data_IF_901004381583
#
_entry.id   IF_901004381583
#
_cell.length_a   1.000
_cell.length_b   1.000
_cell.length_c   1.000
_cell.angle_alpha   90.00
_cell.angle_beta   90.00
_cell.angle_gamma   90.00
#
_symmetry.space_group_name_H-M   'P 1'
#
loop_
_entity.id
_entity.type
_entity.pdbx_description
1 polymer ?
#
# COMPACT_ATOMS: atom_id res chain seq x y z
N UNK A 1 24.43 -19.41 -7.86
CA UNK A 1 24.26 -17.91 -6.75
C UNK A 1 23.09 -18.34 -6.22
N UNK A 2 23.22 -18.30 -5.18
CA UNK A 2 21.86 -18.36 -3.84
C UNK A 2 21.16 -17.09 -4.35
N UNK A 3 19.43 -17.41 -4.42
CA UNK A 3 18.42 -16.47 -4.95
C UNK A 3 18.02 -16.57 -3.54
N UNK A 4 17.66 -15.06 -2.81
CA UNK A 4 16.92 -15.34 -1.76
C UNK A 4 15.17 -13.95 -2.21
N UNK A 5 13.92 -14.04 -1.50
CA UNK A 5 13.10 -13.34 -1.63
C UNK A 5 13.38 -12.37 -0.30
N UNK A 6 12.95 -10.89 -0.88
CA UNK A 6 12.36 -10.25 0.08
C UNK A 6 10.94 -9.90 0.23
N UNK A 7 10.04 -10.36 1.04
CA UNK A 7 8.48 -9.98 0.96
C UNK A 7 8.54 -8.55 1.74
N UNK A 8 7.57 -7.47 0.95
CA UNK A 8 7.39 -6.37 1.67
C UNK A 8 5.52 -6.64 2.31
N UNK A 9 5.40 -6.64 2.88
CA UNK A 9 3.68 -6.42 3.30
C UNK A 9 3.00 -5.87 2.95
N UNK A 10 1.91 -4.74 2.78
CA UNK A 10 0.76 -3.59 3.07
C UNK A 10 0.11 -2.87 3.99
N UNK A 11 -0.47 -1.77 4.08
CA UNK A 11 -0.64 -1.10 5.17
C UNK A 11 -1.32 -2.77 5.95
N UNK A 12 -1.27 -2.63 7.68
CA UNK A 12 -1.97 -3.59 8.34
C UNK A 12 -1.59 -4.86 8.35
N UNK A 13 -0.49 -5.47 7.17
CA UNK A 13 -0.24 -6.19 6.75
C UNK A 13 1.17 -6.71 7.94
N UNK A 14 1.37 -6.36 8.85
CA UNK A 14 2.19 -6.83 10.36
C UNK A 14 1.53 -6.65 11.32
N UNK A 15 1.44 -7.78 12.05
CA UNK A 15 0.91 -7.61 13.52
C UNK A 15 1.53 -6.68 14.78
N UNK A 16 0.91 -5.76 15.01
CA UNK A 16 1.92 -4.92 16.25
C UNK A 16 1.24 -5.16 17.80
N UNK A 17 2.49 -5.00 18.52
CA UNK A 17 2.75 -5.90 19.70
C UNK A 17 2.98 -4.17 20.80
N UNK A 18 2.65 -4.00 21.80
CA UNK A 18 3.21 -3.41 22.80
C UNK A 18 4.76 -4.07 23.54
N UNK A 19 5.52 -3.78 23.10
CA UNK A 19 6.78 -3.87 24.05
C UNK A 19 7.43 -4.10 25.05
N UNK A 20 6.59 -2.94 25.78
CA UNK A 20 6.16 -2.61 26.76
C UNK A 20 5.40 -3.26 28.27
N UNK A 21 5.21 -4.43 27.85
CA UNK A 21 4.27 -5.76 28.64
C UNK A 21 4.84 -6.56 28.67
N UNK A 22 4.89 -7.67 30.04
CA UNK A 22 5.49 -8.93 30.45
C UNK A 22 4.76 -9.78 28.76
N UNK A 23 4.17 -9.66 28.19
CA UNK A 23 3.60 -10.53 26.91
C UNK A 23 3.65 -10.29 26.00
N UNK A 24 3.99 -9.15 25.35
CA UNK A 24 4.59 -8.38 24.27
C UNK A 24 2.96 -8.11 23.80
N UNK A 25 1.99 -7.55 24.18
CA UNK A 25 0.45 -7.69 24.24
C UNK A 25 0.17 -7.36 22.62
N UNK A 26 -0.61 -7.91 22.08
CA UNK A 26 -0.54 -7.69 19.97
C UNK A 26 -2.06 -6.83 20.59
N UNK A 27 -1.71 -5.55 20.01
CA UNK A 27 -2.46 -4.52 19.99
C UNK A 27 -3.19 -4.32 18.49
N UNK A 28 -2.33 -5.20 17.50
CA UNK A 28 -3.06 -5.19 16.50
C UNK A 28 -2.76 -6.73 15.89
N UNK A 29 -4.05 -6.80 15.16
CA UNK A 29 -4.25 -8.64 14.28
C UNK A 29 -5.51 -8.33 13.83
N UNK A 30 -5.60 -8.93 12.28
CA UNK A 30 -6.59 -9.15 11.81
C UNK A 30 -8.02 -10.20 12.33
N UNK A 31 -7.34 -10.98 13.40
CA UNK A 31 -7.63 -12.24 14.26
C UNK A 31 -8.34 -11.76 15.83
N UNK A 32 -7.50 -10.78 16.02
CA UNK A 32 -7.62 -9.68 17.41
C UNK A 32 -7.13 -8.37 17.36
N UNK A 33 -8.44 -7.86 17.60
CA UNK A 33 -8.32 -6.32 17.96
C UNK A 33 -9.03 -6.01 18.85
N UNK A 34 -8.32 -5.75 19.64
CA UNK A 34 -9.05 -5.05 21.49
C UNK A 34 -9.11 -3.91 21.27
N UNK A 35 -10.75 -3.89 21.34
CA UNK A 35 -10.76 -1.83 20.98
C UNK A 35 -10.15 -1.28 22.32
N UNK A 36 -9.99 -1.58 23.88
CA UNK A 36 -9.47 -0.97 24.73
C UNK A 36 -7.70 -0.72 24.31
N UNK A 37 -7.42 -1.41 23.52
CA UNK A 37 -5.60 -1.39 23.21
C UNK A 37 -5.34 0.10 21.22
N UNK A 38 -6.52 -0.21 20.76
CA UNK A 38 -6.94 0.47 19.62
C UNK A 38 -5.90 2.28 19.84
N UNK A 39 -6.11 2.92 21.09
CA UNK A 39 -6.02 4.66 21.52
C UNK A 39 -4.30 4.12 21.66
N UNK A 40 -3.56 2.75 21.78
CA UNK A 40 -2.32 2.85 22.36
C UNK A 40 -1.22 2.93 20.79
N UNK A 41 -2.37 2.69 19.65
CA UNK A 41 -1.83 3.40 18.31
C UNK A 41 -1.62 4.62 17.95
N UNK A 42 -1.95 5.47 18.55
CA UNK A 42 -2.55 7.01 18.43
C UNK A 42 -0.62 7.42 18.57
N UNK A 43 -0.36 8.21 17.18
CA UNK A 43 1.32 9.02 17.37
C UNK A 43 1.20 10.45 17.83
N UNK A 44 1.90 10.73 18.14
CA UNK A 44 2.31 11.99 18.07
C UNK A 44 2.79 12.98 16.77
N UNK A 45 2.76 14.34 16.85
CA UNK A 45 3.04 14.85 15.78
C UNK A 45 4.40 14.42 15.20
N UNK A 46 5.40 14.05 16.14
CA UNK A 46 6.68 13.72 15.16
C UNK A 46 6.42 12.00 16.34
N UNK A 47 6.17 11.59 14.87
CA UNK A 47 5.58 10.27 14.42
C UNK A 47 6.58 9.19 15.37
N UNK A 48 7.44 9.39 15.16
CA UNK A 48 8.55 8.10 16.60
C UNK A 48 7.90 7.65 17.58
N UNK A 49 6.99 8.57 18.10
CA UNK A 49 6.17 8.30 19.61
C UNK A 49 4.86 8.55 19.70
N UNK A 50 4.40 7.29 20.69
CA UNK A 50 3.04 6.97 20.80
C UNK A 50 2.62 8.36 21.64
N UNK A 51 1.14 8.41 21.92
CA UNK A 51 0.58 9.75 22.57
C UNK A 51 0.82 8.99 24.14
N UNK A 52 0.41 7.33 24.14
CA UNK A 52 0.45 6.95 25.22
C UNK A 52 1.89 6.80 25.94
N UNK A 53 2.24 7.13 27.16
CA UNK A 53 3.10 6.81 27.63
C UNK A 53 3.49 5.45 28.08
N UNK A 54 3.05 4.82 27.79
CA UNK A 54 3.44 3.15 28.70
C UNK A 54 3.44 2.25 27.06
N UNK A 55 2.53 3.04 25.82
CA UNK A 55 2.96 2.53 24.97
C UNK A 55 4.24 2.93 24.35
N UNK A 56 4.79 1.28 24.09
CA UNK A 56 5.90 1.10 23.20
C UNK A 56 5.77 0.15 22.07
N UNK A 57 4.96 0.73 21.18
CA UNK A 57 4.62 -0.12 19.51
C UNK A 57 6.23 -0.42 18.85
N UNK A 58 5.97 -1.73 19.32
CA UNK A 58 6.87 -2.26 17.81
C UNK A 58 6.17 -3.75 16.91
N UNK A 59 6.62 -3.95 15.50
CA UNK A 59 6.46 -4.70 14.41
C UNK A 59 6.48 -6.37 15.02
N UNK A 60 5.87 -6.60 15.07
CA UNK A 60 5.94 -8.58 15.09
C UNK A 60 6.05 -9.35 14.01
N UNK A 61 5.50 -10.37 14.19
CA UNK A 61 5.61 -11.23 12.75
C UNK A 61 4.23 -10.39 11.40
N UNK A 62 4.28 -11.28 10.45
CA UNK A 62 3.70 -10.54 9.16
C UNK A 62 2.04 -11.67 9.78
N UNK A 63 0.83 -10.79 9.22
CA UNK A 63 -0.37 -11.61 9.04
C UNK A 63 -0.31 -12.89 8.48
N UNK A 64 -0.48 -13.84 8.87
CA UNK A 64 -0.82 -15.34 7.92
C UNK A 64 -1.70 -15.21 7.48
N UNK A 65 -3.25 -14.41 7.31
CA UNK A 65 -4.51 -14.67 6.28
C UNK A 65 -3.66 -14.39 4.89
N UNK A 66 -3.01 -13.01 4.92
CA UNK A 66 -3.11 -13.13 3.22
C UNK A 66 -1.62 -13.03 2.48
N UNK A 67 -0.50 -13.70 3.94
CA UNK A 67 0.57 -14.27 3.35
C UNK A 67 1.66 -15.50 3.35
N UNK A 68 0.75 -16.25 4.39
CA UNK A 68 1.42 -17.36 4.81
C UNK A 68 1.60 -18.73 3.85
N UNK A 69 0.15 -18.47 2.63
CA UNK A 69 0.51 -18.96 1.12
C UNK A 69 1.21 -18.80 0.42
N UNK A 70 1.66 -17.18 -0.07
CA UNK A 70 2.53 -17.32 -0.64
C UNK A 70 3.80 -17.42 -0.55
N UNK A 71 4.33 -17.01 0.74
CA UNK A 71 5.60 -17.38 0.76
C UNK A 71 5.97 -18.86 1.21
N UNK A 72 4.91 -20.12 1.41
CA UNK A 72 4.95 -21.42 1.67
C UNK A 72 5.01 -21.74 -0.44
N UNK A 73 4.24 -21.26 -0.70
CA UNK A 73 4.18 -21.53 -2.27
C UNK A 73 5.45 -20.99 -2.88
N UNK A 74 6.18 -19.33 -2.85
CA UNK A 74 7.76 -19.28 -3.32
C UNK A 74 8.52 -20.21 -3.11
N UNK A 75 8.76 -20.29 -1.47
CA UNK A 75 9.82 -21.23 -0.85
C UNK A 75 9.96 -22.53 -1.62
N UNK A 76 8.64 -23.43 -2.05
CA UNK A 76 8.50 -24.43 -2.46
C UNK A 76 8.75 -24.65 -4.15
N UNK A 77 7.94 -23.76 -4.45
CA UNK A 77 7.87 -23.82 -5.96
C UNK A 77 9.79 -23.38 -6.88
N UNK A 78 10.53 -22.12 -5.99
CA UNK A 78 11.60 -21.83 -6.11
C UNK A 78 12.53 -22.08 -6.06
N UNK A 79 12.60 -22.49 -4.76
CA UNK A 79 13.81 -23.27 -3.91
C UNK A 79 14.32 -22.43 -2.96
N UNK A 80 14.07 -20.63 -3.10
CA UNK A 80 14.62 -19.82 -2.62
C UNK A 80 14.06 -19.36 -1.52
N UNK A 81 15.06 -18.78 -0.34
CA UNK A 81 14.16 -18.37 0.94
C UNK A 81 13.73 -16.95 0.72
N UNK A 82 12.62 -16.99 1.71
CA UNK A 82 12.01 -16.02 1.59
C UNK A 82 11.95 -15.34 3.38
N UNK A 83 12.69 -14.05 2.84
CA UNK A 83 12.75 -13.22 4.12
C UNK A 83 12.00 -11.72 4.41
N UNK A 84 10.91 -12.13 5.44
CA UNK A 84 9.89 -11.10 5.39
C UNK A 84 10.61 -9.57 6.08
N UNK A 85 10.29 -8.35 5.57
CA UNK A 85 10.61 -7.41 6.27
C UNK A 85 8.55 -6.96 6.78
N UNK A 86 8.26 -6.79 8.19
CA UNK A 86 7.77 -6.44 8.66
C UNK A 86 8.24 -5.18 8.99
N UNK A 87 7.28 -4.08 9.10
CA UNK A 87 7.15 -2.97 9.57
C UNK A 87 6.02 -2.36 10.49
N UNK A 88 6.23 -1.26 10.95
CA UNK A 88 5.10 -0.40 11.43
C UNK A 88 4.03 0.08 10.62
N UNK A 89 3.31 -0.40 10.17
CA UNK A 89 2.34 0.85 8.85
C UNK A 89 1.83 1.66 9.28
N UNK A 90 2.16 2.44 10.54
CA UNK A 90 1.39 3.63 11.00
C UNK A 90 3.05 4.80 10.31
N UNK A 91 3.94 4.36 10.20
CA UNK A 91 4.95 5.46 10.19
C UNK A 91 4.99 5.87 8.55
N UNK A 92 5.80 6.75 8.34
CA UNK A 92 6.08 7.24 6.87
C UNK A 92 6.54 5.79 5.74
N UNK A 93 6.10 5.97 4.58
CA UNK A 93 6.73 4.93 3.70
C UNK A 93 8.28 5.02 3.47
N UNK A 94 8.82 6.27 3.21
CA UNK A 94 9.93 7.25 2.85
C UNK A 94 10.71 6.67 4.41
N UNK A 95 10.20 6.88 5.51
CA UNK A 95 11.37 6.80 7.01
C UNK A 95 11.34 4.89 7.03
N UNK A 96 9.89 4.62 6.26
CA UNK A 96 10.19 2.87 6.30
C UNK A 96 11.15 2.14 5.33
N UNK A 97 11.32 2.73 4.17
CA UNK A 97 12.68 2.77 2.99
C UNK A 97 13.40 2.34 3.48
N UNK A 98 13.68 3.76 4.92
CA UNK A 98 15.29 3.51 5.23
C UNK A 98 15.61 2.21 6.17
N UNK A 99 14.96 2.02 6.89
CA UNK A 99 14.35 0.39 7.27
C UNK A 99 14.81 -0.72 6.72
N UNK A 100 14.03 -0.64 5.29
CA UNK A 100 14.43 -1.68 4.61
C UNK A 100 16.07 -1.83 3.81
N UNK A 101 16.59 -0.68 3.19
CA UNK A 101 18.08 -0.21 3.40
C UNK A 101 18.98 -1.03 4.64
N UNK A 102 18.37 -1.09 5.77
CA UNK A 102 19.37 -1.23 6.94
C UNK A 102 18.88 -2.64 6.36
N UNK A 103 17.58 -3.53 6.66
CA UNK A 103 17.66 -4.77 6.47
C UNK A 103 18.16 -5.49 5.07
N UNK A 104 18.20 -5.07 4.35
CA UNK A 104 18.75 -5.47 2.83
C UNK A 104 20.10 -5.17 3.62
N UNK A 105 20.78 -4.77 3.83
CA UNK A 105 22.10 -4.74 4.18
C UNK A 105 22.67 -5.47 5.22
N UNK A 106 21.80 -5.48 6.50
CA UNK A 106 21.76 -6.88 7.17
C UNK A 106 22.04 -8.28 6.61
N UNK A 107 21.53 -8.60 5.44
CA UNK A 107 20.51 -10.04 4.69
C UNK A 107 22.33 -10.17 3.86
N UNK A 108 22.84 -8.72 3.24
CA UNK A 108 24.07 -9.14 2.49
C UNK A 108 24.69 -9.50 3.44
N UNK A 109 25.58 -8.98 4.41
CA UNK A 109 26.27 -9.34 5.51
C UNK A 109 25.87 -10.98 6.12
N UNK A 110 24.85 -11.52 6.20
CA UNK A 110 24.26 -12.48 7.16
C UNK A 110 24.63 -13.32 5.71
N UNK A 111 23.97 -13.20 4.11
CA UNK A 111 23.80 -14.32 3.49
C UNK A 111 25.21 -14.29 2.75
N UNK A 112 25.77 -13.12 2.92
CA UNK A 112 27.29 -13.48 1.43
C UNK A 112 26.48 -13.26 -0.07
N UNK A 113 25.44 -12.28 -0.33
CA UNK A 113 24.69 -12.20 -1.44
C UNK A 113 24.81 -11.00 -1.91
N UNK A 114 24.93 -10.25 -2.89
CA UNK A 114 24.40 -8.86 -3.51
C UNK A 114 23.24 -8.33 -3.61
N UNK A 115 22.53 -9.37 -4.48
CA UNK A 115 21.52 -9.47 -4.96
C UNK A 115 20.12 -10.10 -4.29
N UNK A 116 19.03 -9.31 -4.45
CA UNK A 116 17.79 -10.00 -4.16
C UNK A 116 16.44 -10.33 -4.88
N UNK A 117 15.58 -10.69 -4.87
CA UNK A 117 14.20 -10.87 -5.86
C UNK A 117 13.69 -9.82 -4.50
N UNK A 118 12.89 -9.30 -4.61
CA UNK A 118 11.29 -8.37 -4.06
C UNK A 118 9.98 -8.81 -4.38
N UNK A 119 9.14 -9.19 -3.53
CA UNK A 119 7.77 -9.11 -4.03
C UNK A 119 6.78 -8.38 -2.74
N UNK A 120 6.81 -7.21 -3.17
CA UNK A 120 5.88 -6.08 -2.84
C UNK A 120 4.97 -5.82 -2.40
N UNK A 121 3.78 -5.51 -1.76
CA UNK A 121 1.91 -5.59 -1.51
C UNK A 121 1.60 -4.55 -1.43
N UNK A 122 0.61 -3.89 -2.30
CA UNK A 122 0.00 -2.51 -1.68
C UNK A 122 1.20 -1.52 -1.00
N UNK A 123 0.60 -0.82 -0.15
CA UNK A 123 1.63 0.32 0.40
C UNK A 123 3.49 -0.71 0.67
N UNK A 124 3.09 -1.59 0.56
CA UNK A 124 5.05 -2.10 1.03
C UNK A 124 5.58 -1.92 -0.73
N UNK A 125 4.10 -1.76 -2.12
CA UNK A 125 5.32 -1.41 -3.22
C UNK A 125 6.07 0.48 -3.38
N UNK A 126 4.80 0.61 -2.54
CA UNK A 126 5.25 2.30 -2.49
C UNK A 126 6.72 2.49 -1.34
N UNK A 127 7.13 1.35 -0.05
CA UNK A 127 7.94 1.35 0.33
C UNK A 127 9.48 1.00 -0.67
N UNK A 128 9.05 0.06 -1.40
CA UNK A 128 10.06 0.00 -2.14
C UNK A 128 10.30 0.55 -3.18
N UNK A 129 9.27 1.33 -3.52
CA UNK A 129 9.84 2.88 -4.89
C UNK A 129 10.40 3.43 -3.66
N UNK A 130 10.51 4.39 -2.34
CA UNK A 130 11.03 5.00 -1.39
C UNK A 130 12.47 4.30 -1.20
N UNK A 131 12.54 3.04 -1.65
CA UNK A 131 13.99 2.22 -1.43
C UNK A 131 14.52 2.20 -2.38
N UNK A 132 14.15 2.37 -3.68
CA UNK A 132 14.75 2.54 -4.81
C UNK A 132 15.33 3.98 -5.13
N UNK A 133 14.65 4.92 -4.56
CA UNK A 133 15.48 6.25 -4.94
C UNK A 133 16.65 6.77 -3.71
N UNK A 134 16.64 5.60 -2.61
CA UNK A 134 17.95 5.71 -2.02
C UNK A 134 19.28 4.80 -2.62
N UNK A 135 19.01 4.11 -3.49
CA UNK A 135 19.66 3.54 -4.13
C UNK A 135 20.56 4.19 -5.23
N UNK A 136 19.98 5.74 -5.74
CA UNK A 136 20.97 6.67 -5.99
C UNK A 136 21.58 6.38 -7.67
N UNK A 137 20.69 5.29 -8.33
CA UNK A 137 21.43 4.48 -9.89
C UNK A 137 21.99 3.30 -9.03
N UNK A 138 22.69 2.96 -7.86
CA UNK A 138 23.18 1.58 -7.81
C UNK A 138 22.20 0.12 -7.48
N UNK A 139 21.41 -0.48 -8.86
CA UNK A 139 20.44 -0.72 -8.88
C UNK A 139 20.69 -2.67 -8.84
N UNK A 140 21.83 -3.02 -8.82
CA UNK A 140 22.62 -4.26 -8.57
C UNK A 140 21.85 -5.05 -7.62
N UNK A 141 21.39 -4.66 -6.55
CA UNK A 141 20.58 -5.08 -5.39
C UNK A 141 19.41 -5.75 -5.98
N UNK A 142 18.72 -5.04 -6.97
CA UNK A 142 17.66 -5.65 -7.24
C UNK A 142 17.97 -6.72 -8.42
N UNK A 143 17.79 -8.04 -8.33
CA UNK A 143 17.26 -8.85 -9.17
C UNK A 143 16.27 -9.37 -9.90
N UNK A 144 14.89 -9.06 -9.32
CA UNK A 144 13.55 -9.19 -10.00
C UNK A 144 12.71 -8.09 -8.84
N UNK A 145 11.50 -7.70 -9.62
CA UNK A 145 11.03 -7.06 -8.30
C UNK A 145 9.14 -7.36 -8.86
N UNK A 146 7.93 -7.87 -7.36
CA UNK A 146 6.95 -8.00 -7.76
C UNK A 146 6.38 -6.74 -7.32
N UNK A 147 5.73 -5.79 -7.77
CA UNK A 147 4.48 -4.92 -7.00
C UNK A 147 3.31 -5.44 -7.28
N UNK A 148 2.54 -5.44 -6.31
CA UNK A 148 1.61 -6.12 -6.67
C UNK A 148 0.40 -5.38 -5.46
N UNK A 149 -0.78 -4.92 -5.98
CA UNK A 149 -1.52 -3.40 -6.13
C UNK A 149 -1.25 -2.68 -5.55
N UNK A 150 -0.10 -2.17 -5.46
CA UNK A 150 0.51 -0.79 -5.54
C UNK A 150 -0.52 0.78 -5.79
N UNK A 151 -0.84 1.19 -5.07
CA UNK A 151 -1.78 2.85 -4.81
C UNK A 151 -0.68 2.99 -5.27
N UNK A 152 0.02 3.20 -6.73
CA UNK A 152 0.88 4.53 -7.19
C UNK A 152 0.47 6.07 -7.62
N UNK A 153 -0.63 5.97 -7.18
CA UNK A 153 -1.17 7.47 -7.03
C UNK A 153 -2.11 7.45 -5.95
N UNK A 154 -2.34 6.87 -4.61
CA UNK A 154 -2.93 6.25 -3.91
C UNK A 154 -4.74 5.93 -4.05
N UNK A 155 -5.36 5.63 -3.09
CA UNK A 155 -6.73 5.28 -2.46
C UNK A 155 -7.47 6.17 -2.39
N UNK A 156 -8.77 6.44 -2.63
CA UNK A 156 -10.21 6.99 -2.27
C UNK A 156 -10.34 6.75 -0.78
N UNK A 157 -9.58 4.98 -0.14
CA UNK A 157 -9.85 4.34 1.05
C UNK A 157 -9.29 5.17 1.92
N UNK A 158 -8.50 5.77 1.52
CA UNK A 158 -7.92 6.80 3.14
C UNK A 158 -8.10 7.55 3.43
N UNK A 159 -8.83 8.56 2.38
CA UNK A 159 -9.87 9.58 2.43
C UNK A 159 -10.78 9.33 3.46
N UNK A 160 -11.56 8.03 2.85
CA UNK A 160 -12.54 7.22 3.78
C UNK A 160 -12.33 7.14 5.07
N UNK A 161 -10.80 5.92 5.51
CA UNK A 161 -10.54 6.25 6.96
C UNK A 161 -10.16 7.31 7.65
N UNK A 162 -9.82 8.57 7.03
CA UNK A 162 -9.84 9.44 7.62
C UNK A 162 -11.05 10.78 8.12
N UNK A 163 -12.25 10.25 7.47
CA UNK A 163 -13.36 11.07 7.32
C UNK A 163 -14.77 10.05 8.16
N UNK A 164 -14.71 8.71 7.94
CA UNK A 164 -15.65 7.56 8.27
C UNK A 164 -14.97 6.92 9.11
N UNK A 165 -13.70 6.52 9.61
CA UNK A 165 -13.36 5.74 10.17
C UNK A 165 -13.33 4.33 9.76
N UNK A 166 -13.49 3.85 8.56
CA UNK A 166 -13.68 2.66 8.26
C UNK A 166 -12.30 1.84 7.86
N UNK A 167 -11.93 1.34 9.13
CA UNK A 167 -10.35 0.66 8.94
C UNK A 167 -10.45 -0.88 8.77
N UNK A 168 -9.99 -1.45 7.23
CA UNK A 168 -10.00 -3.00 7.16
C UNK A 168 -10.72 -3.20 6.33
N UNK A 169 -10.51 -4.58 6.82
CA UNK A 169 -11.99 -5.73 5.56
C UNK A 169 -13.16 -5.40 6.17
N UNK A 170 -14.03 -5.15 4.90
CA UNK A 170 -15.56 -4.94 4.89
C UNK A 170 -16.39 -6.39 6.07
N UNK A 171 -15.92 -6.59 6.84
CA UNK A 171 -16.55 -7.27 7.87
C UNK A 171 -18.29 -6.40 8.15
N UNK A 172 -19.50 -7.31 7.57
CA UNK A 172 -20.64 -6.65 7.92
C UNK A 172 -21.35 -6.45 8.90
N UNK A 173 -20.39 -6.12 9.76
CA UNK A 173 -21.24 -5.49 11.08
C UNK A 173 -20.52 -4.58 12.24
N UNK A 174 -19.40 -3.97 11.62
CA UNK A 174 -18.56 -2.90 11.88
C UNK A 174 -19.23 -1.15 11.50
N UNK A 175 -19.79 -0.85 12.34
CA UNK A 175 -20.38 0.43 12.13
C UNK A 175 -19.39 1.53 12.11
N UNK A 176 -19.36 2.28 11.26
CA UNK A 176 -18.13 3.93 11.33
C UNK A 176 -17.92 3.70 12.76
N UNK A 177 -16.31 3.64 12.98
CA UNK A 177 -15.91 3.47 14.51
C UNK A 177 -15.41 5.22 14.85
N UNK A 178 -15.97 6.18 14.98
CA UNK A 178 -15.39 7.45 15.03
C UNK A 178 -13.92 7.38 15.56
N UNK A 179 -13.79 6.92 16.88
CA UNK A 179 -11.90 6.93 17.75
C UNK A 179 -11.15 6.00 16.18
N UNK A 180 -12.00 4.74 15.82
CA UNK A 180 -10.24 4.57 14.60
C UNK A 180 -10.30 5.66 13.67
N UNK A 181 -11.11 6.56 13.39
CA UNK A 181 -10.81 7.52 12.19
C UNK A 181 -9.93 8.55 13.19
N UNK A 182 -10.30 9.08 14.50
CA UNK A 182 -9.25 9.87 15.43
C UNK A 182 -7.58 9.35 15.20
N UNK A 183 -7.58 8.16 15.52
CA UNK A 183 -6.60 7.06 15.53
C UNK A 183 -5.79 7.20 14.34
N UNK A 184 -6.24 6.94 12.96
CA UNK A 184 -5.94 7.04 11.36
C UNK A 184 -5.35 8.53 11.29
N UNK A 185 -5.98 9.91 12.02
CA UNK A 185 -5.26 10.68 11.48
C UNK A 185 -4.24 11.51 11.92
N UNK A 186 -3.61 10.41 12.93
CA UNK A 186 -2.26 10.37 13.43
C UNK A 186 -1.04 9.66 12.70
N UNK A 187 -1.57 9.01 12.00
CA UNK A 187 -0.64 8.13 10.91
C UNK A 187 -0.24 8.63 9.59
N UNK A 188 0.86 8.88 9.71
CA UNK A 188 1.84 9.77 8.19
C UNK A 188 1.40 8.81 6.74
N UNK A 189 1.35 7.44 7.32
CA UNK A 189 1.06 6.40 5.96
C UNK A 189 -0.44 7.00 5.41
N UNK A 190 -1.41 7.05 6.35
CA UNK A 190 -2.86 6.91 5.55
C UNK A 190 -2.85 8.23 4.50
N UNK A 191 -2.19 9.39 5.47
CA UNK A 191 -2.42 10.79 4.43
C UNK A 191 -1.37 10.44 3.25
N UNK A 192 -0.02 9.75 3.00
CA UNK A 192 0.61 9.46 2.36
C UNK A 192 -0.45 8.44 1.05
N UNK A 193 -1.52 7.77 1.47
CA UNK A 193 -1.86 6.88 0.91
C UNK A 193 -3.39 7.32 0.29
N UNK A 194 -3.66 8.89 0.36
CA UNK A 194 -4.83 10.02 -0.45
C UNK A 194 -4.30 9.75 -1.93
N UNK A 195 -5.71 9.82 -2.73
CA UNK A 195 -5.30 10.12 -3.94
C UNK A 195 -4.85 11.20 -4.77
N UNK A 196 -3.89 10.95 -5.49
CA UNK A 196 -3.12 12.24 -6.28
C UNK A 196 -3.29 12.16 -7.92
N UNK A 197 -4.01 11.09 -8.32
CA UNK A 197 -4.30 11.05 -9.49
C UNK A 197 -5.39 11.53 -10.27
N UNK A 198 -5.26 12.68 -11.60
CA UNK A 198 -6.36 13.39 -12.16
C UNK A 198 -7.59 13.06 -11.98
N UNK A 199 -8.35 13.88 -11.66
CA UNK A 199 -9.88 13.86 -11.17
C UNK A 199 -10.35 13.05 -9.98
N UNK A 200 -9.34 12.49 -9.22
CA UNK A 200 -9.36 11.67 -7.92
C UNK A 200 -10.41 12.63 -6.75
N UNK A 201 -10.24 13.26 -6.79
CA UNK A 201 -10.94 14.31 -6.28
C UNK A 201 -11.08 15.77 -6.75
N UNK A 202 -12.52 16.28 -6.63
CA UNK A 202 -13.19 17.48 -7.34
C UNK A 202 -14.26 18.14 -6.35
N UNK A 203 -14.18 19.88 -6.50
CA UNK A 203 -15.11 20.56 -6.07
C UNK A 203 -16.43 19.83 -6.83
N UNK A 204 -17.37 19.87 -6.59
CA UNK A 204 -19.24 20.27 -7.05
C UNK A 204 -19.18 20.95 -7.64
N UNK A 205 -18.44 22.60 -7.55
CA UNK A 205 -18.61 23.56 -8.61
C UNK A 205 -17.55 23.53 -10.11
N UNK A 206 -17.10 22.50 -10.31
CA UNK A 206 -15.38 22.19 -10.61
C UNK A 206 -14.31 22.75 -10.51
N UNK A 207 -14.10 23.40 -9.40
CA UNK A 207 -12.80 23.89 -8.75
C UNK A 207 -12.05 22.89 -8.42
N UNK A 208 -10.98 23.17 -8.38
CA UNK A 208 -9.63 22.00 -8.60
C UNK A 208 -9.31 21.98 -6.90
N UNK A 209 -9.13 20.99 -6.64
CA UNK A 209 -8.63 20.16 -4.94
C UNK A 209 -7.55 19.87 -5.07
N UNK A 210 -6.83 20.82 -4.20
CA UNK A 210 -5.43 20.80 -4.23
C UNK A 210 -5.39 19.87 -2.25
N UNK A 211 -4.70 19.03 -2.91
CA UNK A 211 -4.74 17.82 -1.10
C UNK A 211 -3.85 18.23 -0.23
N UNK A 212 -2.71 19.36 -0.73
CA UNK A 212 -2.15 20.16 0.14
C UNK A 212 -2.29 21.59 0.70
N UNK A 213 -3.87 21.83 0.66
CA UNK A 213 -4.16 23.14 1.15
C UNK A 213 -4.90 22.50 2.35
N UNK A 214 -4.67 22.92 3.45
CA UNK A 214 -5.74 22.77 4.74
C UNK A 214 -7.26 23.17 4.31
N UNK A 215 -7.31 24.31 3.75
CA UNK A 215 -8.93 25.04 3.77
C UNK A 215 -9.50 24.13 2.36
N UNK A 216 -9.07 23.43 2.01
CA UNK A 216 -9.99 22.27 0.78
C UNK A 216 -10.22 21.18 1.30
N UNK A 217 -9.93 21.26 2.47
CA UNK A 217 -10.30 19.57 3.31
C UNK A 217 -11.46 19.38 3.55
N UNK A 218 -12.15 18.58 4.22
CA UNK A 218 -13.75 18.69 4.66
C UNK A 218 -13.39 19.33 6.49
N UNK A 219 -14.06 19.98 7.00
CA UNK A 219 -13.80 20.98 7.49
C UNK A 219 -13.68 20.34 9.37
N UNK A 220 -14.15 18.83 9.30
CA UNK A 220 -13.94 18.57 10.46
C UNK A 220 -12.82 17.65 11.09
N UNK A 221 -12.35 17.22 9.86
CA UNK A 221 -11.15 16.92 10.03
C UNK A 221 -10.00 17.92 10.70
N UNK A 222 -9.24 17.14 11.54
CA UNK A 222 -8.26 18.02 12.11
C UNK A 222 -9.04 18.73 13.77
N UNK A 223 -10.31 18.92 13.64
CA UNK A 223 -10.56 20.11 14.60
C UNK A 223 -10.41 19.23 16.58
N UNK A 224 -9.96 17.90 16.38
CA UNK A 224 -9.51 17.20 17.29
C UNK A 224 -8.35 17.34 17.61
N UNK A 225 -7.49 17.91 16.49
CA UNK A 225 -5.91 18.40 17.27
C UNK A 225 -5.31 19.29 15.76
N UNK A 226 -5.86 20.20 15.66
CA UNK A 226 -5.69 20.99 14.22
C UNK A 226 -3.58 21.40 13.86
N UNK A 227 -2.98 21.21 15.02
CA UNK A 227 -1.49 21.53 15.01
C UNK A 227 -1.02 19.84 14.51
N UNK A 228 -1.81 18.67 14.88
CA UNK A 228 -1.26 17.49 14.51
C UNK A 228 -2.10 17.83 12.53
N UNK A 229 -2.74 18.13 12.48
CA UNK A 229 -3.55 17.80 11.00
C UNK A 229 -2.75 18.83 10.06
N UNK A 230 -2.05 20.14 10.37
CA UNK A 230 -1.09 20.47 9.79
C UNK A 230 -0.19 20.60 9.62
N UNK A 231 0.36 19.41 10.52
CA UNK A 231 2.20 18.94 10.27
C UNK A 231 1.38 17.63 9.46
N UNK A 232 0.71 17.28 9.04
CA UNK A 232 0.64 15.88 8.35
C UNK A 232 0.13 16.20 6.80
N UNK A 233 -0.63 17.67 6.65
CA UNK A 233 -0.67 18.20 5.59
C UNK A 233 0.78 18.41 4.59
N UNK A 234 1.78 19.28 5.92
CA UNK A 234 3.06 19.43 5.58
C UNK A 234 3.45 18.17 5.25
N UNK A 235 3.91 16.90 5.79
CA UNK A 235 4.43 16.12 5.48
C UNK A 235 4.21 15.11 4.09
N UNK A 236 2.67 14.90 3.69
CA UNK A 236 2.04 14.26 2.59
C UNK A 236 2.62 15.72 1.66
N UNK A 237 2.48 16.94 1.69
CA UNK A 237 3.19 17.60 0.60
C UNK A 237 4.41 17.75 0.31
N UNK A 238 5.56 17.04 1.28
CA UNK A 238 6.96 16.87 1.40
C UNK A 238 6.92 15.03 0.71
N UNK A 239 6.18 14.36 0.74
CA UNK A 239 6.45 12.70 0.29
C UNK A 239 5.76 12.90 -1.01
N UNK A 240 4.71 13.53 -1.69
CA UNK A 240 3.91 14.42 -3.11
C UNK A 240 4.90 14.88 -3.83
N UNK A 241 6.13 16.07 -3.35
CA UNK A 241 6.77 16.70 -3.88
C UNK A 241 6.60 16.87 -5.37
N UNK A 242 6.95 17.99 -5.80
CA UNK A 242 6.71 18.09 -7.90
C UNK A 242 7.87 17.74 -8.19
N UNK A 243 9.01 18.39 -7.24
CA UNK A 243 10.37 18.59 -7.84
C UNK A 243 11.14 17.52 -7.53
N UNK A 244 11.09 16.63 -5.85
CA UNK A 244 12.07 15.87 -5.31
C UNK A 244 10.62 14.85 -4.40
N UNK A 245 9.90 13.99 -5.06
CA UNK A 245 8.58 13.15 -4.50
C UNK A 245 9.68 12.18 -3.89
N UNK A 246 9.07 11.45 -2.66
CA UNK A 246 9.80 10.49 -1.81
C UNK A 246 9.49 8.97 -2.39
N UNK A 247 8.77 8.85 -3.65
CA UNK A 247 8.85 7.66 -4.27
C UNK A 247 9.70 8.00 -5.50
N UNK A 248 10.62 7.11 -6.24
CA UNK A 248 11.05 7.15 -7.24
C UNK A 248 9.91 7.25 -8.22
N UNK A 249 9.65 7.69 -9.53
CA UNK A 249 9.36 7.50 -10.62
C UNK A 249 10.09 6.29 -11.57
N UNK A 250 9.21 4.96 -11.66
CA UNK A 250 9.50 3.72 -11.99
C UNK A 250 9.89 4.27 -13.33
N UNK A 251 9.32 5.29 -14.47
CA UNK A 251 10.30 4.96 -15.84
C UNK A 251 11.64 5.96 -15.65
N UNK A 252 11.88 6.53 -14.71
CA UNK A 252 13.13 7.37 -14.60
C UNK A 252 14.21 6.02 -14.62
N UNK A 253 13.92 4.65 -13.66
CA UNK A 253 14.52 3.75 -14.23
C UNK A 253 15.33 3.27 -15.62
N UNK A 254 16.89 2.95 -15.68
CA UNK A 254 17.31 2.58 -16.75
C UNK A 254 16.48 1.05 -17.38
N UNK A 255 16.82 1.24 -18.75
CA UNK A 255 15.94 -0.38 -19.24
C UNK A 255 16.06 -1.50 -18.87
N UNK A 256 17.28 -1.69 -18.20
CA UNK A 256 17.45 -3.60 -17.92
C UNK A 256 16.84 -3.38 -16.49
N UNK A 257 17.14 -2.47 -15.91
CA UNK A 257 16.45 -2.35 -14.00
C UNK A 257 15.10 -2.43 -14.66
N UNK A 258 14.15 -1.79 -15.46
CA UNK A 258 12.25 -1.92 -15.64
C UNK A 258 12.61 -2.96 -15.82
N UNK A 259 13.34 -3.91 -16.77
CA UNK A 259 12.86 -4.99 -17.57
C UNK A 259 12.98 -6.16 -16.46
N UNK A 260 13.25 -5.73 -14.67
CA UNK A 260 13.01 -6.79 -13.83
C UNK A 260 12.12 -6.37 -13.07
N UNK A 261 11.33 -5.65 -13.59
CA UNK A 261 10.22 -5.08 -12.60
C UNK A 261 8.69 -5.57 -13.04
N UNK A 262 8.11 -6.28 -12.79
CA UNK A 262 6.48 -6.99 -12.29
C UNK A 262 5.57 -6.14 -12.04
N UNK A 263 4.36 -5.21 -12.78
CA UNK A 263 3.45 -4.53 -11.78
C UNK A 263 2.48 -5.49 -12.29
N UNK A 264 1.59 -5.90 -10.85
CA UNK A 264 0.03 -6.58 -10.65
C UNK A 264 -0.76 -5.90 -10.06
N UNK A 265 -1.57 -5.52 -11.25
CA UNK A 265 -2.77 -4.62 -10.40
C UNK A 265 -4.04 -5.73 -10.72
N UNK A 266 -5.18 -5.48 -9.92
CA UNK A 266 -6.28 -6.41 -9.53
C UNK A 266 -7.69 -5.34 -10.42
N UNK A 267 -8.49 -6.10 -10.97
CA UNK A 267 -9.32 -5.87 -11.85
C UNK A 267 -10.98 -6.72 -11.82
N UNK A 268 -11.93 -6.08 -11.74
CA UNK A 268 -13.28 -6.13 -11.54
C UNK A 268 -14.08 -6.65 -10.81
N UNK A 269 -12.89 -5.51 -9.61
CA UNK A 269 -13.88 -5.15 -8.49
C UNK A 269 -14.27 -3.89 -8.15
N UNK A 270 -15.66 -3.23 -8.25
CA UNK A 270 -16.25 -2.00 -8.05
C UNK A 270 -15.23 -1.18 -6.78
N UNK A 271 -14.44 -0.11 -7.17
CA UNK A 271 -13.59 0.17 -6.51
C UNK A 271 -13.86 2.12 -6.16
N UNK A 272 -13.82 2.41 -4.99
CA UNK A 272 -13.89 3.86 -4.95
C UNK A 272 -12.60 4.72 -5.63
N UNK A 273 -13.36 5.66 -6.86
CA UNK A 273 -11.97 6.05 -7.37
C UNK A 273 -12.71 7.46 -7.37
N UNK A 274 -13.09 7.64 -7.02
CA UNK A 274 -13.60 9.70 -7.18
C UNK A 274 -14.61 10.23 -6.35
N UNK A 275 -14.10 11.26 -5.65
CA UNK A 275 -14.88 12.39 -4.22
C UNK A 275 -15.25 13.40 -5.09
N UNK A 276 -16.88 13.81 -4.57
CA UNK A 276 -17.41 15.46 -5.23
C UNK A 276 -16.64 15.74 -4.06
N UNK A 277 -16.20 16.95 -3.32
CA UNK A 277 -16.63 17.84 -2.70
C UNK A 277 -17.82 18.55 -2.70
N UNK A 278 -18.91 18.50 -1.74
CA UNK A 278 -19.76 19.08 -1.67
C UNK A 278 -19.61 20.31 -0.96
N UNK A 279 -20.52 21.73 -1.18
CA UNK A 279 -20.11 22.89 -0.01
C UNK A 279 -20.03 22.47 0.68
N UNK A 280 -21.02 21.91 1.53
CA UNK A 280 -21.66 21.70 2.95
C UNK A 280 -22.45 20.16 2.87
N UNK A 281 -22.19 19.41 4.08
CA UNK A 281 -22.78 17.98 5.02
C UNK A 281 -24.48 18.44 4.72
N UNK A 282 -24.96 16.80 4.50
CA UNK A 282 -26.16 17.16 4.35
C UNK A 282 -27.26 17.58 5.73
N UNK A 283 -26.26 17.53 6.79
CA UNK A 283 -26.74 18.28 8.19
C UNK A 283 -26.55 19.27 8.57
N UNK A 284 -25.68 19.97 7.42
CA UNK A 284 -24.82 21.45 7.63
C UNK A 284 -23.89 21.62 8.48
N UNK A 285 -23.35 20.44 9.34
CA UNK A 285 -22.44 20.77 10.21
C UNK A 285 -20.96 20.43 9.51
N UNK A 286 -20.60 20.73 8.36
CA UNK A 286 -19.27 20.44 7.49
C UNK A 286 -19.59 20.72 6.44
N UNK A 287 -18.55 21.86 6.13
CA UNK A 287 -18.05 22.33 4.96
C UNK A 287 -17.17 21.41 4.20
N UNK A 288 -17.10 21.71 3.00
CA UNK A 288 -15.83 20.47 1.98
C UNK A 288 -16.80 19.49 2.59
N UNK A 289 -17.87 18.86 2.43
CA UNK A 289 -17.99 17.69 2.45
C UNK A 289 -17.72 16.46 1.71
N UNK A 290 -16.88 15.22 1.99
CA UNK A 290 -16.57 14.87 0.80
C UNK A 290 -17.65 13.81 0.59
N UNK A 291 -18.19 13.30 -0.20
CA UNK A 291 -18.82 12.66 -1.01
C UNK A 291 -18.84 11.62 -1.39
N UNK A 292 -18.51 10.32 -0.76
CA UNK A 292 -18.23 9.05 -1.51
C UNK A 292 -19.21 8.52 -2.63
N UNK A 293 -20.66 8.41 -2.17
CA UNK A 293 -21.17 8.13 -2.86
C UNK A 293 -22.02 8.13 -4.18
N UNK A 294 -21.28 9.80 -4.75
CA UNK A 294 -21.47 10.26 -5.74
C UNK A 294 -22.02 9.01 -7.03
N UNK A 295 -22.41 9.43 -7.97
CA UNK A 295 -23.06 8.78 -9.48
C UNK A 295 -21.94 7.41 -9.49
N UNK A 296 -20.57 8.75 -10.18
CA UNK A 296 -19.61 8.36 -10.62
C UNK A 296 -18.30 8.10 -9.43
N UNK A 297 -18.83 7.53 -7.95
CA UNK A 297 -17.53 7.74 -7.40
C UNK A 297 -16.88 6.46 -7.22
N UNK A 298 -17.14 5.03 -8.02
CA UNK A 298 -17.02 4.66 -8.58
C UNK A 298 -16.90 3.74 -9.66
N UNK A 299 -15.53 2.79 -9.75
CA UNK A 299 -14.68 2.87 -10.85
C UNK A 299 -14.05 1.22 -10.79
N UNK A 300 -13.30 0.76 -11.78
CA UNK A 300 -12.78 -0.50 -11.98
C UNK A 300 -11.52 -0.60 -10.94
N UNK A 301 -11.00 -1.56 -10.87
CA UNK A 301 -9.84 -2.15 -9.35
C UNK A 301 -10.08 -2.99 -8.77
N UNK A 302 -9.45 -2.96 -7.33
CA UNK A 302 -9.39 -4.41 -6.63
C UNK A 302 -10.17 -4.17 -5.49
N UNK A 303 -11.31 -2.84 -5.20
CA UNK A 303 -11.95 -2.74 -4.09
C UNK A 303 -11.37 -1.85 -3.22
N UNK A 304 -9.65 -1.65 -3.06
CA UNK A 304 -9.09 -0.77 -2.54
C UNK A 304 -8.68 0.67 -3.13
N UNK A 305 -7.82 -0.26 -4.77
CA UNK A 305 -7.01 0.50 -5.42
C UNK A 305 -7.27 0.51 -6.82
N UNK A 306 -7.72 2.13 -7.80
CA UNK A 306 -8.56 1.63 -8.69
C UNK A 306 -7.37 1.39 -9.92
N UNK A 307 -7.55 0.91 -11.01
CA UNK A 307 -6.97 0.81 -11.89
C UNK A 307 -6.17 2.49 -11.96
N UNK A 308 -6.84 3.71 -12.53
CA UNK A 308 -6.24 4.74 -12.21
C UNK A 308 -5.38 5.34 -11.46
N UNK A 309 -5.14 4.49 -10.11
CA UNK A 309 -3.61 4.37 -9.26
C UNK A 309 -2.73 3.28 -9.69
N UNK A 310 -2.95 1.92 -9.65
CA UNK A 310 -1.99 1.39 -10.46
C UNK A 310 -1.62 1.12 -11.59
N UNK A 311 -1.64 1.85 -12.44
CA UNK A 311 -1.50 1.27 -13.82
C UNK A 311 -0.80 2.72 -14.24
N UNK A 312 -0.32 3.50 -13.94
CA UNK A 312 0.61 4.55 -14.07
C UNK A 312 1.65 4.04 -15.01
N UNK A 313 2.50 2.99 -15.07
CA UNK A 313 3.80 2.85 -15.50
C UNK A 313 3.55 1.68 -16.73
N UNK A 314 2.33 1.28 -17.29
CA UNK A 314 1.82 0.28 -18.20
C UNK A 314 2.42 0.60 -19.53
N UNK A 315 2.85 1.39 -19.97
CA UNK A 315 3.42 1.80 -20.99
C UNK A 315 5.40 1.46 -20.83
N UNK A 316 5.88 1.41 -19.79
CA UNK A 316 7.11 1.40 -19.65
C UNK A 316 7.73 0.15 -19.00
N UNK A 317 6.39 -0.42 -18.11
CA UNK A 317 6.97 -1.41 -17.30
C UNK A 317 5.73 -2.86 -17.32
N UNK A 318 6.09 -4.01 -17.84
CA UNK A 318 5.26 -4.98 -18.13
C UNK A 318 4.09 -4.84 -16.89
N UNK A 319 3.00 -4.58 -17.00
CA UNK A 319 1.83 -4.55 -15.89
C UNK A 319 0.74 -5.34 -16.50
N UNK A 320 0.42 -5.98 -15.58
CA UNK A 320 -1.04 -7.35 -15.64
C UNK A 320 -1.83 -6.54 -14.76
N UNK A 321 -2.87 -7.13 -15.71
CA UNK A 321 -4.41 -7.30 -14.31
C UNK A 321 -4.76 -8.40 -14.68
N UNK A 322 -5.17 -8.82 -13.18
CA UNK A 322 -5.75 -9.58 -12.88
C UNK A 322 -7.38 -9.47 -12.45
N UNK A 323 -7.95 -10.30 -13.09
CA UNK A 323 -9.62 -10.48 -13.22
C UNK A 323 -9.86 -11.23 -11.29
N UNK A 324 -11.07 -10.38 -10.91
CA UNK A 324 -11.33 -10.74 -9.53
C UNK A 324 -12.73 -11.97 -10.04
N UNK A 325 -11.93 -13.17 -9.41
CA UNK A 325 -13.11 -14.87 -9.27
C UNK A 325 -14.31 -13.78 -8.25
N UNK A 326 -15.61 -14.65 -9.10
CA UNK A 326 -16.69 -14.59 -8.03
C UNK A 326 -16.17 -15.10 -7.16
N UNK A 327 -15.73 -16.21 -6.39
CA UNK A 327 -15.65 -16.50 -5.07
C UNK A 327 -14.67 -15.80 -4.35
N UNK A 328 -13.97 -14.41 -4.59
CA UNK A 328 -12.98 -13.51 -4.09
C UNK A 328 -13.44 -12.83 -2.98
N UNK A 329 -13.64 -12.58 -2.10
CA UNK A 329 -13.94 -12.01 -0.76
C UNK A 329 -13.67 -10.39 -0.33
N UNK A 330 -11.93 -10.56 -0.71
CA UNK A 330 -11.47 -9.32 -0.34
C UNK A 330 -10.27 -9.56 -1.34
N UNK A 331 -10.27 -9.25 -2.56
CA UNK A 331 -9.70 -9.39 -3.74
C UNK A 331 -8.25 -8.43 -3.59
N UNK A 332 -8.34 -7.07 -2.92
CA UNK A 332 -7.00 -6.38 -2.27
C UNK A 332 -5.97 -7.41 -1.75
N UNK A 333 -6.71 -7.30 -0.76
CA UNK A 333 -5.67 -7.83 0.77
C UNK A 333 -5.66 -9.61 0.42
N UNK A 334 -6.33 -10.21 -0.02
CA UNK A 334 -5.76 -11.63 -0.19
C UNK A 334 -4.94 -11.99 -1.53
N UNK A 335 -5.06 -11.02 -2.79
CA UNK A 335 -4.26 -10.68 -3.72
C UNK A 335 -2.73 -12.07 -3.77
N UNK A 336 -2.24 -11.99 -2.79
CA UNK A 336 -0.77 -12.81 -3.38
C UNK A 336 -1.38 -14.48 -2.94
N UNK A 337 -2.89 -14.60 -1.93
CA UNK A 337 -3.00 -15.90 -2.88
C UNK A 337 -3.40 -16.51 -3.43
N UNK A 338 -4.11 -15.55 -4.63
CA UNK A 338 -4.75 -16.25 -5.92
C UNK A 338 -3.36 -16.88 -6.77
N UNK A 339 -4.16 -18.31 -6.99
CA UNK A 339 -2.50 -19.17 -7.40
C UNK A 339 -2.56 -18.64 -8.98
N UNK A 340 -3.04 -17.91 -9.76
CA UNK A 340 -2.63 -17.08 -10.65
C UNK A 340 -1.58 -15.75 -10.60
N UNK A 341 -1.66 -15.29 -9.25
CA UNK A 341 -0.62 -14.72 -9.32
C UNK A 341 0.36 -14.94 -8.98
N UNK A 342 0.23 -16.05 -8.27
CA UNK A 342 2.05 -17.07 -7.28
C UNK A 342 2.30 -17.47 -8.54
N UNK A 343 1.69 -18.22 -9.34
CA UNK A 343 2.21 -18.40 -10.24
C UNK A 343 2.90 -17.66 -11.50
N UNK A 344 2.28 -16.30 -11.71
CA UNK A 344 3.24 -15.40 -12.65
C UNK A 344 4.11 -14.78 -11.70
N UNK A 345 4.26 -14.44 -10.24
CA UNK A 345 5.45 -14.12 -9.51
C UNK A 345 6.25 -14.78 -9.76
N UNK A 346 5.82 -16.71 -9.34
CA UNK A 346 7.08 -17.60 -9.41
C UNK A 346 8.04 -17.44 -10.48
N UNK A 347 6.86 -17.89 -11.84
CA UNK A 347 7.55 -17.58 -13.50
C UNK A 347 8.92 -16.52 -13.34
N UNK A 348 8.51 -15.29 -13.13
CA UNK A 348 9.09 -13.96 -13.31
C UNK A 348 10.25 -14.40 -12.47
N UNK A 349 9.89 -14.81 -11.18
CA UNK A 349 11.27 -14.68 -10.05
C UNK A 349 12.51 -15.64 -10.46
N UNK A 350 11.74 -16.83 -11.03
CA UNK A 350 12.64 -17.93 -11.71
C UNK A 350 13.45 -17.71 -13.60
N UNK A 351 12.86 -16.02 -13.93
CA UNK A 351 13.05 -15.63 -15.07
C UNK A 351 12.56 -16.33 -16.45
N UNK A 352 11.68 -17.47 -15.84
CA UNK A 352 10.77 -18.19 -16.59
C UNK A 352 9.92 -17.15 -17.65
N UNK A 353 10.61 -16.18 -18.14
CA UNK A 353 9.65 -15.01 -18.78
C UNK A 353 10.08 -14.42 -20.30
N UNK A 354 10.99 -15.60 -20.91
CA UNK A 354 11.12 -16.05 -22.26
C UNK A 354 9.85 -16.26 -22.93
N UNK A 355 9.45 -15.00 -24.13
CA UNK A 355 7.74 -15.26 -24.58
C UNK A 355 9.00 -16.23 -26.25
N UNK A 356 8.19 -17.31 -26.28
CA UNK A 356 8.03 -18.32 -27.68
C UNK A 356 7.58 -17.14 -28.79
N UNK A 357 8.10 -17.42 -29.68
CA UNK A 357 8.34 -16.41 -30.91
C UNK A 357 6.85 -17.23 -31.49
N UNK A 358 6.43 -18.62 -31.16
CA UNK A 358 5.24 -18.48 -31.66
C UNK A 358 4.27 -19.05 -30.74
N UNK A 359 4.22 -19.08 -29.64
CA UNK A 359 3.55 -19.15 -28.46
C UNK A 359 2.49 -17.80 -27.81
N UNK A 360 1.33 -17.70 -26.75
CA UNK A 360 0.93 -17.00 -26.02
C UNK A 360 2.08 -16.44 -25.21
N UNK A 361 1.78 -15.39 -24.62
CA UNK A 361 3.05 -14.49 -23.58
C UNK A 361 2.83 -15.42 -22.23
N UNK A 362 4.26 -15.65 -22.00
CA UNK A 362 4.69 -16.18 -20.86
C UNK A 362 3.62 -16.09 -19.55
N UNK A 363 2.74 -14.64 -19.34
CA UNK A 363 1.97 -14.84 -18.53
C UNK A 363 0.12 -14.71 -18.82
N UNK A 364 0.26 -15.73 -19.60
CA UNK A 364 -1.23 -16.01 -20.49
C UNK A 364 -1.71 -16.75 -19.72
N UNK A 365 -3.24 -16.83 -19.31
CA UNK A 365 -3.95 -17.78 -18.79
C UNK A 365 -5.05 -18.03 -19.61
N UNK A 366 -5.28 -19.53 -19.72
CA UNK A 366 -6.75 -19.91 -20.57
C UNK A 366 -7.56 -19.27 -20.47
N UNK A 367 -8.46 -18.72 -19.26
CA UNK A 367 -9.54 -18.10 -19.16
C UNK A 367 -9.62 -16.59 -19.49
N UNK A 368 -8.12 -16.16 -20.04
CA UNK A 368 -8.40 -15.12 -20.29
C UNK A 368 -8.28 -13.73 -18.83
N UNK A 369 -8.39 -14.35 -17.84
CA UNK A 369 -8.29 -13.69 -16.62
C UNK A 369 -7.29 -12.83 -16.39
N UNK A 370 -6.11 -12.78 -17.18
CA UNK A 370 -4.76 -12.10 -16.80
C UNK A 370 -4.81 -11.76 -18.07
N UNK A 371 -4.60 -9.95 -17.77
CA UNK A 371 -4.60 -9.59 -19.27
C UNK A 371 -3.36 -8.14 -18.95
N UNK A 372 -2.19 -7.95 -20.34
CA UNK A 372 -1.40 -6.72 -20.22
C UNK A 372 -2.29 -5.91 -20.02
N UNK A 373 -1.94 -4.43 -19.64
CA UNK A 373 -2.20 -3.30 -19.53
C UNK A 373 -1.61 -2.65 -20.47
N UNK A 374 -2.16 -1.81 -22.01
CA UNK A 374 -1.28 -0.90 -22.50
C UNK A 374 -1.91 0.20 -22.43
#
# INVERSE_FOLDING_TARGET
MSRAVILIPGLQGTKLVNSNTLNFDTIWSSVQSKYETIYDLALKQDSRFEVKPKSIIERSDVEDLPYRQVVYVLEHKTSMPVYIFGYDWRKSSAETAQQLAAYVEYLKEKLGINSFNFVAHSMGAMIFSCYLKQLQGNYEVIDHAVLAACPFKGSVRSLIALTAGEGGFKFPLFNSNDEFRKIARTFPSVYELCPTYKNAIVFENGAEFDLFNPDHWQSNIGNDDPAMFLDRIRQIKAFWDRQNPAMLNLTELPDEVRKRILIIAGEGEKTKNKVIVQPLSPDGRAKNFFNFESKDADGNGDGVVSLDSAEIYKEKILTLAVKKKWTDIAMHSLMLNDGRIQTLVTRFLLGNNLDSSSGPPWWSVLDGSVRQLK
#
